data_IF_460413666167
#
_entry.id   IF_460413666167
#
_cell.length_a   1.000
_cell.length_b   1.000
_cell.length_c   1.000
_cell.angle_alpha   90.00
_cell.angle_beta   90.00
_cell.angle_gamma   90.00
#
_symmetry.space_group_name_H-M   'P 1'
#
loop_
_entity.id
_entity.type
_entity.pdbx_description
1 polymer ?
#
# COMPACT_ATOMS: atom_id res chain seq x y z
N UNK A 1 2.78 -6.36 9.36
CA UNK A 1 1.95 -7.25 9.06
C UNK A 1 1.44 -7.66 7.89
N UNK A 2 1.95 -7.12 6.99
CA UNK A 2 1.63 -7.78 5.26
C UNK A 2 3.00 -8.63 5.05
N UNK A 3 4.00 -8.14 5.68
CA UNK A 3 5.02 -9.01 5.14
C UNK A 3 5.37 -10.66 6.05
N UNK A 4 4.75 -10.55 7.12
CA UNK A 4 4.83 -11.79 8.04
C UNK A 4 3.95 -12.75 7.18
N UNK A 5 3.16 -11.86 7.13
CA UNK A 5 1.30 -13.26 6.19
C UNK A 5 1.44 -13.20 4.95
N UNK A 6 2.59 -12.29 3.90
CA UNK A 6 3.25 -12.94 2.73
C UNK A 6 3.90 -13.65 2.87
N UNK A 7 5.13 -13.77 3.38
CA UNK A 7 6.00 -14.60 3.58
C UNK A 7 5.39 -16.26 3.69
N UNK A 8 4.29 -16.33 5.14
CA UNK A 8 3.77 -17.50 5.53
C UNK A 8 3.06 -18.03 4.44
N UNK A 9 2.02 -17.47 3.58
CA UNK A 9 1.31 -18.05 2.23
C UNK A 9 2.09 -18.49 1.55
N UNK A 10 3.74 -17.49 1.48
CA UNK A 10 4.36 -18.21 0.26
C UNK A 10 5.18 -20.08 1.62
N UNK A 11 5.32 -19.62 2.16
CA UNK A 11 5.78 -20.82 2.57
C UNK A 11 5.02 -22.33 2.93
N UNK A 12 3.40 -21.67 3.08
CA UNK A 12 2.24 -22.85 3.19
C UNK A 12 1.73 -23.34 1.81
N UNK A 13 2.24 -22.48 1.08
CA UNK A 13 2.32 -22.92 -0.61
C UNK A 13 3.03 -23.87 -1.31
N UNK A 14 4.64 -22.92 -0.63
CA UNK A 14 5.63 -23.95 -0.95
C UNK A 14 5.20 -25.98 -0.46
N UNK A 15 5.16 -25.43 0.78
CA UNK A 15 5.14 -26.85 1.54
C UNK A 15 3.84 -27.72 1.43
N UNK A 16 3.03 -27.37 0.93
CA UNK A 16 1.25 -28.33 0.77
C UNK A 16 0.86 -28.36 -0.54
N UNK A 17 1.30 -27.13 -1.41
CA UNK A 17 0.84 -27.15 -2.63
C UNK A 17 -0.93 -26.54 -2.73
N UNK A 18 -1.86 -26.63 -1.47
CA UNK A 18 -3.09 -26.51 -1.30
C UNK A 18 -3.29 -24.56 -1.97
N UNK A 19 -2.42 -23.68 -1.54
CA UNK A 19 -2.66 -22.46 -2.36
C UNK A 19 -1.55 -22.32 -3.83
N UNK A 20 -2.11 -21.34 -4.38
CA UNK A 20 -1.64 -21.22 -5.66
C UNK A 20 -0.32 -20.09 -5.22
N UNK A 21 0.92 -20.55 -6.22
CA UNK A 21 1.96 -19.54 -5.83
C UNK A 21 1.60 -18.39 -5.79
N UNK A 22 1.00 -17.85 -6.40
CA UNK A 22 0.56 -16.25 -6.61
C UNK A 22 0.13 -15.38 -5.51
N UNK A 23 -0.14 -16.50 -4.63
CA UNK A 23 -1.22 -15.80 -3.19
C UNK A 23 -0.55 -14.94 -2.41
N UNK A 24 0.85 -15.64 -1.80
CA UNK A 24 1.51 -14.99 -0.89
C UNK A 24 1.94 -13.69 -1.46
N UNK A 25 2.65 -13.65 -3.04
CA UNK A 25 3.76 -12.75 -3.64
C UNK A 25 2.70 -11.07 -3.54
N UNK A 26 1.41 -11.29 -4.11
CA UNK A 26 0.38 -10.08 -4.17
C UNK A 26 0.38 -9.51 -2.32
N UNK A 27 0.19 -10.34 -1.51
CA UNK A 27 0.71 -9.84 -0.07
C UNK A 27 1.78 -9.35 0.08
N UNK A 28 3.08 -9.96 -0.17
CA UNK A 28 4.13 -8.86 -0.44
C UNK A 28 4.42 -7.68 -0.93
N UNK A 29 4.37 -8.04 -2.21
CA UNK A 29 4.59 -6.82 -3.41
C UNK A 29 3.32 -5.54 -3.16
N UNK A 30 2.12 -5.82 -3.23
CA UNK A 30 0.95 -4.90 -2.96
C UNK A 30 0.40 -4.38 -1.63
N UNK A 31 1.13 -5.56 -0.56
CA UNK A 31 0.75 -4.98 0.69
C UNK A 31 1.88 -4.94 1.57
N UNK A 32 3.47 -5.36 1.46
CA UNK A 32 4.24 -4.90 2.27
C UNK A 32 5.07 -4.17 1.79
N UNK A 33 5.82 -4.41 0.47
CA UNK A 33 6.30 -3.12 -0.07
C UNK A 33 5.68 -2.12 -0.30
N UNK A 34 4.55 -1.94 -0.73
CA UNK A 34 3.76 -0.61 -0.88
C UNK A 34 3.32 0.08 0.39
N UNK A 35 3.18 -0.66 1.62
CA UNK A 35 2.89 0.54 2.71
C UNK A 35 4.30 0.66 3.49
N UNK A 36 5.26 -0.19 3.10
CA UNK A 36 6.48 0.32 3.70
C UNK A 36 7.61 1.88 2.73
N UNK A 37 6.73 1.36 1.66
CA UNK A 37 7.17 2.69 0.81
C UNK A 37 6.56 4.11 0.81
N UNK A 38 4.92 4.05 1.42
CA UNK A 38 4.16 4.43 1.67
C UNK A 38 4.50 5.44 2.75
N UNK A 39 4.94 4.61 4.11
CA UNK A 39 5.31 4.77 5.42
C UNK A 39 6.46 5.46 5.38
N UNK A 40 7.51 5.34 4.57
CA UNK A 40 9.20 5.87 4.09
C UNK A 40 8.43 7.44 3.74
N UNK A 41 7.63 7.17 2.64
CA UNK A 41 7.36 8.43 1.57
C UNK A 41 6.77 9.65 2.70
N UNK A 42 5.88 9.10 3.67
CA UNK A 42 5.67 10.22 4.63
C UNK A 42 6.40 10.46 6.13
N UNK A 43 7.26 9.47 6.16
CA UNK A 43 8.23 9.92 7.44
C UNK A 43 9.19 11.06 7.03
N UNK A 44 9.85 10.67 5.62
CA UNK A 44 10.74 11.54 4.82
C UNK A 44 10.12 12.70 4.19
N UNK A 45 8.96 12.82 3.93
CA UNK A 45 7.71 14.27 3.65
C UNK A 45 8.11 14.74 4.59
N UNK A 46 7.50 14.71 6.35
CA UNK A 46 7.37 15.65 7.09
C UNK A 46 8.80 15.58 7.38
N UNK A 47 9.49 15.00 7.58
CA UNK A 47 10.58 15.04 8.47
C UNK A 47 11.97 16.27 7.47
N UNK A 48 11.79 16.00 6.20
CA UNK A 48 12.53 16.67 5.21
C UNK A 48 11.69 17.90 5.04
N UNK A 49 10.74 18.22 5.16
CA UNK A 49 10.31 19.56 5.07
C UNK A 49 10.04 20.34 6.64
N UNK A 50 10.89 20.06 7.35
CA UNK A 50 10.38 20.84 8.68
C UNK A 50 9.53 21.07 9.38
N UNK A 51 8.07 19.64 9.60
CA UNK A 51 6.85 19.39 9.65
C UNK A 51 7.00 18.67 10.34
N UNK A 52 6.00 18.67 11.54
CA UNK A 52 5.72 17.93 12.65
C UNK A 52 5.36 16.53 12.56
N UNK A 53 5.52 15.42 12.96
CA UNK A 53 5.10 14.10 12.04
C UNK A 53 4.01 13.70 12.70
N UNK A 54 2.78 14.47 12.19
CA UNK A 54 1.62 14.15 12.20
C UNK A 54 0.90 13.71 10.92
N UNK A 55 0.32 12.73 11.00
CA UNK A 55 0.13 12.48 8.90
C UNK A 55 -1.07 12.70 9.33
N UNK A 56 -1.26 13.64 7.77
CA UNK A 56 -2.86 14.24 7.23
C UNK A 56 -3.56 12.94 7.59
N UNK A 57 -5.42 12.87 7.56
CA UNK A 57 -6.32 12.87 7.73
C UNK A 57 -6.39 11.69 6.08
N UNK A 58 -6.24 12.14 5.21
CA UNK A 58 -5.78 11.92 3.59
C UNK A 58 -4.81 10.49 3.56
N UNK A 59 -3.84 10.18 4.03
CA UNK A 59 -3.17 9.17 4.62
C UNK A 59 -3.63 8.37 5.24
N UNK A 60 -4.59 8.47 6.31
CA UNK A 60 -5.61 7.15 6.75
C UNK A 60 -6.90 6.70 6.03
N UNK A 61 -6.86 7.25 4.93
CA UNK A 61 -7.48 7.02 3.68
C UNK A 61 -6.51 6.10 2.34
N UNK A 62 -5.97 6.40 2.28
CA UNK A 62 -4.39 6.00 1.83
C UNK A 62 -4.49 4.56 2.27
N UNK A 63 -4.18 4.88 3.28
CA UNK A 63 -3.97 3.42 3.88
C UNK A 63 -4.73 2.22 4.03
N UNK A 64 -6.17 2.96 3.97
CA UNK A 64 -7.75 2.07 3.97
C UNK A 64 -7.57 1.51 2.16
N UNK A 65 -7.49 2.64 1.26
CA UNK A 65 -7.38 1.88 -0.20
C UNK A 65 -6.44 0.63 0.01
N UNK A 66 -5.28 1.22 0.51
CA UNK A 66 -4.53 0.21 0.30
C UNK A 66 -4.58 -1.42 0.88
N UNK A 67 -5.15 -1.15 2.06
CA UNK A 67 -5.55 -2.46 2.61
C UNK A 67 -6.86 -3.34 1.90
N UNK A 68 -7.65 -2.68 1.82
CA UNK A 68 -8.89 -3.62 0.76
C UNK A 68 -7.98 -3.77 -0.05
N UNK A 69 -7.34 -2.88 -1.26
CA UNK A 69 -6.66 -3.62 -2.33
C UNK A 69 -5.83 -4.88 -1.94
N UNK A 70 -5.78 -4.91 -1.28
CA UNK A 70 -5.10 -6.04 -1.21
C UNK A 70 -5.49 -7.20 -0.83
N UNK A 71 -6.84 -7.16 -0.05
CA UNK A 71 -7.84 -7.89 0.44
C UNK A 71 -8.17 -8.90 -0.75
N UNK A 72 -8.69 -8.10 -1.79
CA UNK A 72 -9.79 -7.94 -2.91
C UNK A 72 -8.30 -8.49 -3.92
N UNK A 73 -7.50 -8.17 -4.08
CA UNK A 73 -6.51 -8.81 -4.72
C UNK A 73 -5.90 -10.59 -4.49
N UNK A 74 -5.95 -10.46 -2.99
CA UNK A 74 -5.77 -12.00 -2.68
C UNK A 74 -7.18 -13.42 -2.43
N UNK A 75 -7.94 -12.00 -2.24
CA UNK A 75 -9.76 -13.72 -2.17
C UNK A 75 -10.31 -13.24 -3.32
N UNK A 76 -10.38 -12.86 -3.87
CA UNK A 76 -10.81 -12.61 -5.01
C UNK A 76 -10.95 -14.07 -5.77
N UNK A 77 -9.74 -13.80 -6.58
CA UNK A 77 -9.12 -14.99 -7.21
C UNK A 77 -9.59 -16.09 -6.20
N UNK A 78 -9.21 -16.54 -5.44
CA UNK A 78 -9.62 -17.47 -4.64
C UNK A 78 -11.12 -18.13 -4.54
N UNK A 79 -11.70 -17.10 -3.93
CA UNK A 79 -13.13 -17.72 -3.57
C UNK A 79 -14.52 -17.64 -4.92
N UNK A 80 -14.14 -16.40 -5.33
CA UNK A 80 -14.94 -15.84 -7.02
C UNK A 80 -14.03 -15.30 -8.09
N UNK A 81 -13.84 -16.50 -8.50
CA UNK A 81 -12.77 -16.27 -9.66
C UNK A 81 -13.70 -15.61 -10.93
N UNK A 82 -14.88 -16.03 -11.09
CA UNK A 82 -15.91 -15.28 -11.89
C UNK A 82 -15.54 -14.01 -12.27
N UNK A 83 -15.40 -12.94 -11.18
CA UNK A 83 -15.06 -11.51 -10.74
C UNK A 83 -13.39 -11.62 -10.80
N UNK A 84 -12.88 -12.19 -10.88
CA UNK A 84 -11.31 -12.27 -11.38
C UNK A 84 -11.16 -10.78 -12.01
N UNK A 85 -11.26 -10.87 -13.30
CA UNK A 85 -10.97 -9.15 -13.65
C UNK A 85 -11.67 -8.29 -13.30
N UNK A 86 -12.49 -7.78 -12.97
CA UNK A 86 -12.96 -7.06 -12.61
C UNK A 86 -12.60 -6.62 -10.77
N UNK A 87 -13.40 -7.58 -10.15
CA UNK A 87 -12.90 -6.95 -8.57
C UNK A 87 -11.58 -7.63 -8.06
N UNK A 88 -10.68 -8.94 -8.52
CA UNK A 88 -9.47 -9.36 -8.55
C UNK A 88 -8.46 -8.54 -8.81
N UNK A 89 -8.79 -7.63 -10.06
CA UNK A 89 -7.79 -7.06 -10.87
C UNK A 89 -7.94 -5.40 -11.02
N UNK A 90 -8.66 -5.12 -11.68
CA UNK A 90 -9.08 -4.01 -11.67
C UNK A 90 -9.54 -2.79 -10.47
N UNK A 91 -9.99 -3.72 -9.63
CA UNK A 91 -10.33 -2.59 -8.67
C UNK A 91 -9.23 -2.56 -7.82
N UNK A 92 -8.64 -3.74 -7.36
CA UNK A 92 -7.45 -3.10 -6.27
C UNK A 92 -6.20 -2.39 -6.90
N UNK A 93 -5.89 -2.46 -8.18
CA UNK A 93 -5.16 -2.00 -9.31
C UNK A 93 -5.35 -0.44 -8.99
N UNK A 94 -6.80 0.23 -9.07
CA UNK A 94 -7.46 1.50 -8.86
C UNK A 94 -7.29 1.66 -7.26
N UNK A 95 -7.51 1.11 -6.54
CA UNK A 95 -7.12 1.61 -4.66
C UNK A 95 -5.70 1.19 -4.51
N UNK A 96 -4.91 1.01 -5.21
CA UNK A 96 -3.11 0.91 -5.05
C UNK A 96 -2.85 2.51 -5.90
N UNK A 97 -3.58 2.75 -6.79
CA UNK A 97 -3.27 3.75 -7.60
C UNK A 97 -3.96 5.03 -6.89
N UNK A 98 -4.83 4.55 -6.54
CA UNK A 98 -5.63 6.00 -5.26
C UNK A 98 -4.90 6.02 -4.16
N UNK A 99 -4.22 5.07 -3.62
CA UNK A 99 -3.48 5.29 -2.35
C UNK A 99 -1.80 6.25 -2.52
N UNK A 100 -1.24 5.92 -3.75
CA UNK A 100 -0.15 7.03 -4.13
C UNK A 100 -0.91 8.26 -4.89
N UNK A 101 -2.04 8.61 -5.34
CA UNK A 101 -2.93 9.71 -5.59
C UNK A 101 -3.11 10.35 -4.65
N UNK A 102 -3.38 9.85 -3.49
CA UNK A 102 -4.39 10.86 -2.19
C UNK A 102 -2.76 11.22 -1.29
N UNK A 103 -1.77 10.35 -1.47
CA UNK A 103 -0.62 10.69 -0.77
C UNK A 103 0.13 11.85 -1.85
N UNK A 104 0.04 11.91 -2.67
CA UNK A 104 0.42 12.85 -4.27
C UNK A 104 0.00 14.04 -3.76
N UNK A 105 -1.72 13.98 -3.84
CA UNK A 105 -2.02 15.15 -3.29
C UNK A 105 -2.19 15.76 -2.11
N UNK A 106 -1.71 15.22 -1.38
CA UNK A 106 -1.45 15.31 0.30
C UNK A 106 -0.30 15.61 0.84
N UNK A 107 0.56 15.65 -0.11
CA UNK A 107 2.21 15.96 0.26
C UNK A 107 2.71 16.48 -0.93
N UNK A 108 2.62 16.98 -2.10
CA UNK A 108 2.75 17.75 -2.77
C UNK A 108 3.02 19.43 -2.80
N UNK A 109 2.43 19.84 -2.51
CA UNK A 109 2.14 21.13 -2.29
C UNK A 109 3.40 21.01 -0.74
N UNK A 110 3.01 20.28 -0.10
CA UNK A 110 4.26 20.53 1.27
C UNK A 110 5.45 19.85 0.65
N UNK A 111 6.25 19.41 -0.49
CA UNK A 111 6.94 18.93 -1.09
C UNK A 111 7.69 19.96 -1.92
N UNK A 112 7.06 21.08 -2.73
CA UNK A 112 7.29 21.87 -3.62
C UNK A 112 7.27 23.33 -2.72
N UNK A 113 6.80 23.67 -1.46
CA UNK A 113 6.93 24.39 -0.37
C UNK A 113 8.17 24.63 -0.09
N UNK A 114 8.70 25.79 0.49
CA UNK A 114 10.22 25.87 1.58
C UNK A 114 9.46 25.78 2.63
N UNK A 115 10.45 25.24 3.31
CA UNK A 115 10.47 24.82 4.78
C UNK A 115 9.57 25.67 6.22
N UNK A 116 8.56 25.57 6.49
CA UNK A 116 8.10 26.42 7.71
C UNK A 116 9.19 26.72 8.69
N UNK A 117 10.09 26.21 8.68
CA UNK A 117 11.07 26.57 10.11
C UNK A 117 12.25 27.10 9.77
N UNK A 118 12.27 27.63 8.18
CA UNK A 118 13.34 28.56 7.29
C UNK A 118 14.63 27.99 7.75
N UNK A 119 14.66 26.49 8.07
CA UNK A 119 16.19 25.92 7.61
C UNK A 119 16.21 25.45 6.10
N UNK A 120 17.44 25.38 5.32
CA UNK A 120 17.86 25.24 4.29
C UNK A 120 17.09 23.57 3.69
N UNK A 121 16.44 23.94 2.94
CA UNK A 121 15.54 22.80 2.26
C UNK A 121 13.52 23.20 1.83
#
# INVERSE_FOLDING_TARGET
MWLTLGLALVGVSALTQTLPAYAGRHVLFLGAMAGAVLAVFCIAGLRHTGRSLVLPRTIWLALACLAAGVVLRSVVPLFWPQHYLTAGVLVPGLLWWLTFWLYALSFGGMLTSARPDGLPG
#
